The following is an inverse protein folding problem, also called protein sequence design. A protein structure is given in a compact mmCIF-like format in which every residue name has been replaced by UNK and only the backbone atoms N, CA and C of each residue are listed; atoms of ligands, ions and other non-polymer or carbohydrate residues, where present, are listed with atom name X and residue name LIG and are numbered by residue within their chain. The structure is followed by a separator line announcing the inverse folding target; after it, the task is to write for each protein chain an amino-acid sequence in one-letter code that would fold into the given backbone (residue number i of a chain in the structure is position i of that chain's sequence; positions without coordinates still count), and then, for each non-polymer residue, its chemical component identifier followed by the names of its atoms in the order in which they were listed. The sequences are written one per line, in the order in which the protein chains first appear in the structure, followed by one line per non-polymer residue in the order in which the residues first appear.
data_IF_845875480941
#
_entry.id   IF_845875480941
#
_cell.length_a   1.000
_cell.length_b   1.000
_cell.length_c   1.000
_cell.angle_alpha   90.00
_cell.angle_beta   90.00
_cell.angle_gamma   90.00
#
_symmetry.space_group_name_H-M   'P 1'
#
loop_
_entity.id
_entity.type
_entity.pdbx_description
1 polymer ?
#
# COMPACT_ATOMS: atom_id res chain seq x y z
N UNK A 1 -64.68 42.83 21.53
CA UNK A 1 -63.45 41.66 21.19
C UNK A 1 -62.60 41.79 22.48
N UNK A 2 -62.23 40.82 23.73
CA UNK A 2 -62.06 41.07 24.91
C UNK A 2 -60.34 40.45 24.83
N UNK A 3 -59.10 41.60 24.68
CA UNK A 3 -57.71 40.72 25.11
C UNK A 3 -57.71 40.42 26.74
N UNK A 4 -57.53 39.25 26.54
CA UNK A 4 -57.66 38.36 28.14
C UNK A 4 -55.83 38.09 28.22
N UNK A 5 -55.44 39.08 29.36
CA UNK A 5 -54.03 39.31 30.09
C UNK A 5 -53.75 38.09 30.71
N UNK A 6 -53.27 37.40 30.22
CA UNK A 6 -52.81 36.15 31.20
C UNK A 6 -51.42 36.51 31.83
N UNK A 7 -51.28 36.52 33.43
CA UNK A 7 -50.83 36.82 34.37
C UNK A 7 -49.63 35.53 34.46
N UNK A 8 -48.48 36.02 33.94
CA UNK A 8 -47.45 35.12 34.21
C UNK A 8 -47.09 35.29 35.51
N UNK A 9 -46.89 34.12 36.56
CA UNK A 9 -46.60 33.93 38.08
C UNK A 9 -44.73 33.73 37.92
N UNK A 10 -44.45 34.47 38.33
CA UNK A 10 -43.20 34.25 38.65
C UNK A 10 -42.62 32.98 40.00
N UNK A 11 -41.67 31.67 39.82
CA UNK A 11 -41.23 31.01 40.65
C UNK A 11 -40.77 31.52 41.59
N UNK A 12 -41.04 31.05 43.09
CA UNK A 12 -40.89 31.47 44.41
C UNK A 12 -38.87 30.51 43.77
N UNK A 13 -38.35 31.55 44.69
CA UNK A 13 -36.57 30.80 44.48
C UNK A 13 -36.44 30.39 45.71
N UNK A 14 -36.44 29.25 46.00
CA UNK A 14 -36.09 28.08 46.48
C UNK A 14 -34.56 28.71 47.29
N UNK A 15 -34.42 29.01 48.30
CA UNK A 15 -32.98 29.45 48.82
C UNK A 15 -31.87 28.28 49.31
N UNK A 16 -31.78 27.22 48.42
CA UNK A 16 -30.63 26.20 48.36
C UNK A 16 -29.31 26.35 49.62
N UNK A 17 -29.70 26.02 50.77
CA UNK A 17 -28.96 26.21 51.99
C UNK A 17 -27.06 26.22 51.60
N UNK A 18 -26.56 26.99 52.07
CA UNK A 18 -24.66 27.12 51.59
C UNK A 18 -24.09 25.60 51.62
N UNK A 19 -24.52 24.60 52.33
CA UNK A 19 -23.68 23.72 52.90
C UNK A 19 -24.30 22.70 51.80
N UNK A 20 -25.36 22.78 50.86
CA UNK A 20 -25.68 21.98 49.54
C UNK A 20 -24.78 22.28 48.34
N UNK A 21 -24.21 23.61 48.82
CA UNK A 21 -23.80 24.54 47.50
C UNK A 21 -22.09 23.71 47.57
N UNK A 22 -21.57 23.62 48.51
CA UNK A 22 -20.02 23.60 48.75
C UNK A 22 -20.13 21.67 48.42
N UNK A 23 -21.06 20.58 48.77
CA UNK A 23 -21.30 19.35 48.76
C UNK A 23 -21.29 19.12 47.00
N UNK A 24 -22.29 20.26 46.34
CA UNK A 24 -22.17 19.94 44.88
C UNK A 24 -20.82 20.07 44.35
N UNK A 25 -19.95 20.96 44.55
CA UNK A 25 -18.94 21.66 44.30
C UNK A 25 -17.77 20.57 44.48
N UNK A 26 -17.41 20.01 45.59
CA UNK A 26 -16.65 18.91 46.07
C UNK A 26 -16.92 17.80 45.15
N UNK A 27 -17.82 17.34 44.78
CA UNK A 27 -18.51 15.93 43.96
C UNK A 27 -18.36 16.14 42.45
N UNK A 28 -18.12 17.61 41.97
CA UNK A 28 -17.63 17.63 40.92
C UNK A 28 -16.30 17.72 40.26
N UNK A 29 -15.15 17.98 41.58
CA UNK A 29 -13.96 18.26 41.21
C UNK A 29 -13.58 16.95 41.34
N UNK A 30 -14.25 15.92 42.60
CA UNK A 30 -13.11 14.45 41.91
C UNK A 30 -13.30 13.16 40.90
N UNK A 31 -14.61 14.00 40.00
CA UNK A 31 -15.66 13.38 38.94
C UNK A 31 -14.37 13.75 37.84
N UNK A 32 -13.67 14.54 37.71
CA UNK A 32 -12.63 15.25 36.65
C UNK A 32 -11.03 14.36 36.61
N UNK A 33 -10.98 13.39 38.16
CA UNK A 33 -9.53 12.92 38.29
C UNK A 33 -9.35 11.96 37.82
N UNK A 34 -10.59 11.03 37.05
CA UNK A 34 -10.88 9.64 36.90
C UNK A 34 -10.75 9.70 35.60
N UNK A 35 -10.44 10.78 35.05
CA UNK A 35 -10.40 10.64 33.42
C UNK A 35 -8.85 10.89 33.62
N UNK A 36 -7.88 10.84 33.94
CA UNK A 36 -6.33 10.81 33.81
C UNK A 36 -5.73 9.62 33.81
N UNK A 37 -6.47 8.46 33.47
CA UNK A 37 -5.76 7.26 33.08
C UNK A 37 -5.33 7.54 31.77
N UNK A 38 -3.74 7.83 32.14
CA UNK A 38 -3.14 7.50 30.39
C UNK A 38 -3.12 5.78 30.33
N UNK A 39 -4.19 6.05 29.13
CA UNK A 39 -4.02 5.03 28.07
C UNK A 39 -2.65 5.31 27.76
N UNK A 40 -1.69 4.42 27.50
CA UNK A 40 -0.48 3.86 26.92
C UNK A 40 -0.89 3.74 25.79
N UNK A 41 -1.10 4.85 25.01
CA UNK A 41 -1.44 4.01 23.25
C UNK A 41 -0.44 3.59 22.71
N UNK A 42 -0.27 2.03 22.69
CA UNK A 42 0.55 1.28 22.01
C UNK A 42 1.18 2.38 20.91
N UNK A 43 2.39 2.52 21.35
CA UNK A 43 3.10 3.52 20.78
C UNK A 43 3.62 3.07 18.85
N UNK A 44 3.10 4.55 18.34
CA UNK A 44 2.53 4.35 16.96
C UNK A 44 4.64 4.12 16.12
N UNK A 45 5.14 4.21 17.13
CA UNK A 45 6.62 3.63 16.78
C UNK A 45 6.45 2.20 16.11
N UNK A 46 5.69 1.12 16.21
CA UNK A 46 5.65 0.07 15.94
C UNK A 46 5.26 -0.22 14.80
N UNK A 47 4.15 1.06 14.25
CA UNK A 47 3.72 1.02 13.09
C UNK A 47 5.05 1.97 11.98
N UNK A 48 5.17 2.95 12.38
CA UNK A 48 6.29 3.34 11.66
C UNK A 48 7.30 2.33 11.64
N UNK A 49 7.66 1.34 12.21
CA UNK A 49 8.77 0.51 12.29
C UNK A 49 9.20 -0.59 11.14
N UNK A 50 7.40 -1.04 11.01
CA UNK A 50 7.00 -1.59 9.97
C UNK A 50 6.50 -1.03 8.36
N UNK A 51 6.93 0.22 9.00
CA UNK A 51 7.10 1.19 7.01
C UNK A 51 8.12 1.08 6.27
N UNK A 52 9.19 0.68 7.59
CA UNK A 52 10.81 0.71 6.92
C UNK A 52 11.42 -0.18 6.88
N UNK A 53 10.37 -1.08 6.43
CA UNK A 53 11.08 -2.75 5.61
C UNK A 53 10.34 -2.75 4.69
N UNK A 54 10.93 -1.62 3.54
CA UNK A 54 10.09 -2.03 1.80
C UNK A 54 11.90 -2.32 1.21
N UNK A 55 11.71 -3.99 1.68
CA UNK A 55 12.58 -4.44 1.00
C UNK A 55 12.34 -5.62 0.47
N UNK A 56 12.35 -5.64 -1.24
CA UNK A 56 11.74 -6.64 -2.13
C UNK A 56 12.94 -8.03 -1.86
N UNK A 57 12.20 -8.89 -2.02
CA UNK A 57 12.82 -10.22 -2.38
C UNK A 57 13.97 -10.11 -3.00
N UNK A 58 15.22 -10.41 -2.26
CA UNK A 58 16.39 -10.30 -3.22
C UNK A 58 16.95 -11.47 -4.38
N UNK A 59 16.24 -12.45 -4.22
CA UNK A 59 15.88 -13.85 -5.17
C UNK A 59 15.29 -13.53 -6.23
N UNK A 60 13.84 -12.95 -6.01
CA UNK A 60 13.33 -12.31 -7.14
C UNK A 60 13.54 -11.50 -7.95
N UNK A 61 14.44 -10.41 -7.49
CA UNK A 61 15.09 -8.84 -7.86
C UNK A 61 15.96 -9.60 -9.01
N UNK A 62 17.27 -9.91 -8.23
CA UNK A 62 18.36 -10.65 -9.56
C UNK A 62 17.47 -11.65 -10.22
N UNK A 63 16.93 -12.75 -10.02
CA UNK A 63 16.22 -13.71 -10.88
C UNK A 63 15.35 -12.83 -11.94
N UNK A 64 14.72 -11.54 -11.66
CA UNK A 64 14.29 -10.74 -12.62
C UNK A 64 15.10 -9.96 -13.66
N UNK A 65 16.48 -9.57 -13.48
CA UNK A 65 17.43 -8.71 -13.74
C UNK A 65 18.12 -9.47 -14.70
N UNK A 66 18.24 -10.91 -14.38
CA UNK A 66 19.06 -11.96 -15.15
C UNK A 66 17.98 -12.61 -15.91
N UNK A 67 17.08 -12.54 -16.05
CA UNK A 67 15.89 -12.96 -17.18
C UNK A 67 15.56 -11.81 -18.12
N UNK A 68 15.54 -10.94 -17.38
CA UNK A 68 15.46 -9.34 -18.52
C UNK A 68 16.73 -9.41 -19.42
N UNK A 69 17.83 -9.54 -18.79
CA UNK A 69 19.28 -8.71 -19.65
C UNK A 69 19.26 -8.79 -20.44
N UNK A 70 18.56 -9.36 -21.13
CA UNK A 70 18.51 -9.07 -22.79
C UNK A 70 17.87 -8.12 -23.39
N UNK A 71 16.88 -7.30 -22.94
CA UNK A 71 16.47 -5.90 -22.84
C UNK A 71 16.82 -5.18 -22.34
N UNK A 72 16.60 -3.66 -23.26
CA UNK A 72 17.28 -2.34 -22.01
C UNK A 72 16.85 -2.24 -21.43
N UNK A 73 16.98 -1.91 -20.27
CA UNK A 73 16.15 -1.03 -18.85
C UNK A 73 16.55 0.16 -19.09
N UNK A 74 14.80 0.44 -18.76
CA UNK A 74 14.93 2.04 -18.06
C UNK A 74 14.47 2.48 -17.04
N UNK A 75 13.85 1.54 -16.08
CA UNK A 75 14.05 1.94 -14.78
C UNK A 75 14.78 0.69 -13.83
N UNK A 76 14.88 0.41 -12.52
CA UNK A 76 15.52 -0.58 -11.91
C UNK A 76 15.37 0.48 -10.38
N UNK A 77 14.13 0.07 -9.95
CA UNK A 77 13.91 0.35 -8.52
C UNK A 77 14.00 -0.52 -7.33
N UNK A 78 15.25 -0.93 -6.76
CA UNK A 78 15.43 -1.94 -5.97
C UNK A 78 14.30 -1.74 -4.40
N UNK A 79 14.24 -0.52 -4.42
CA UNK A 79 13.72 0.08 -2.87
C UNK A 79 12.05 -0.36 -2.95
N UNK A 80 11.73 0.50 -4.25
CA UNK A 80 10.74 0.05 -5.05
C UNK A 80 9.94 -1.28 -5.25
N UNK A 81 10.52 -1.97 -5.86
CA UNK A 81 10.70 -3.04 -6.46
C UNK A 81 10.02 -3.24 -7.83
N UNK A 82 10.30 -2.39 -8.74
CA UNK A 82 9.70 -2.20 -10.11
C UNK A 82 11.38 -2.19 -10.89
N UNK A 83 11.15 -3.06 -11.80
CA UNK A 83 11.71 -3.06 -13.26
C UNK A 83 11.33 -2.78 -14.41
N UNK A 84 11.39 -1.97 -15.14
CA UNK A 84 11.17 -1.43 -16.82
C UNK A 84 11.74 -1.52 -17.44
N UNK A 85 11.26 -2.27 -18.63
CA UNK A 85 12.36 -2.12 -20.14
C UNK A 85 12.02 -1.50 -20.99
N UNK A 86 12.46 -1.06 -21.79
CA UNK A 86 12.69 -0.02 -23.21
C UNK A 86 11.64 -1.26 -24.31
N UNK A 87 11.46 -0.89 -25.25
CA UNK A 87 10.85 -1.63 -26.14
C UNK A 87 11.86 -2.35 -26.81
N UNK A 88 11.87 -3.38 -27.11
CA UNK A 88 12.66 -4.93 -27.40
C UNK A 88 12.03 -5.66 -29.01
N UNK A 89 13.23 -5.27 -29.82
CA UNK A 89 12.73 -5.87 -30.91
C UNK A 89 13.36 -7.04 -31.48
N UNK A 90 12.67 -8.69 -31.40
CA UNK A 90 13.43 -9.73 -32.00
C UNK A 90 14.37 -9.32 -33.22
N UNK A 91 14.83 -9.83 -33.47
CA UNK A 91 15.90 -9.16 -34.91
C UNK A 91 15.44 -10.31 -35.57
N UNK A 92 15.14 -11.69 -35.22
CA UNK A 92 13.95 -12.91 -36.71
C UNK A 92 12.91 -12.14 -36.76
N UNK A 93 12.23 -11.39 -36.13
CA UNK A 93 10.70 -10.45 -36.22
C UNK A 93 10.85 -8.91 -35.87
N UNK A 94 11.18 -8.07 -36.94
CA UNK A 94 11.53 -6.51 -36.58
C UNK A 94 10.34 -6.07 -36.49
N UNK A 95 9.75 -6.64 -36.88
CA UNK A 95 8.13 -5.99 -37.32
C UNK A 95 7.37 -6.24 -35.91
N UNK A 96 7.68 -6.94 -35.20
CA UNK A 96 7.33 -6.99 -33.53
C UNK A 96 7.75 -6.42 -32.38
N UNK A 97 7.55 -5.42 -31.43
CA UNK A 97 8.05 -5.00 -30.45
C UNK A 97 7.36 -5.36 -28.98
N UNK A 98 8.03 -5.47 -28.17
CA UNK A 98 7.60 -5.63 -26.72
C UNK A 98 8.40 -5.01 -25.78
N UNK A 99 7.36 -4.36 -24.64
CA UNK A 99 7.87 -3.48 -23.35
C UNK A 99 7.18 -4.29 -22.15
N UNK A 100 8.66 -4.81 -21.11
CA UNK A 100 8.35 -5.16 -20.13
C UNK A 100 7.90 -4.40 -18.81
N UNK A 101 7.11 -4.75 -17.90
CA UNK A 101 7.31 -3.93 -16.36
C UNK A 101 7.05 -5.21 -15.79
N UNK A 102 8.03 -5.61 -14.66
CA UNK A 102 8.27 -6.31 -13.39
C UNK A 102 8.18 -5.25 -12.10
N UNK A 103 7.34 -6.08 -10.99
CA UNK A 103 6.43 -5.84 -9.77
C UNK A 103 7.16 -6.66 -8.80
N UNK A 104 7.83 -7.05 -7.80
CA UNK A 104 7.69 -7.28 -6.70
C UNK A 104 7.23 -6.85 -5.51
N UNK A 105 6.22 -7.41 -5.26
CA UNK A 105 5.50 -7.18 -4.57
C UNK A 105 5.28 -6.94 -2.72
N UNK A 106 6.49 -7.90 -2.33
CA UNK A 106 6.84 -8.83 -1.28
C UNK A 106 8.41 -9.24 -0.88
N UNK A 107 9.13 -9.10 0.18
CA UNK A 107 9.98 -9.68 0.37
C UNK A 107 10.10 -11.59 0.53
N UNK A 108 8.88 -11.67 0.49
CA UNK A 108 8.91 -13.64 0.68
C UNK A 108 8.62 -13.91 -0.65
N UNK A 109 9.63 -15.36 -0.81
CA UNK A 109 9.34 -15.92 -2.54
C UNK A 109 8.06 -17.22 -2.19
N UNK A 110 7.53 -15.88 -2.90
CA UNK A 110 5.95 -16.59 -3.18
C UNK A 110 5.25 -16.16 -4.45
N UNK A 111 4.30 -17.23 -5.41
CA UNK A 111 4.46 -16.65 -6.67
C UNK A 111 3.25 -15.49 -6.68
N UNK A 112 2.69 -14.84 -5.90
CA UNK A 112 1.52 -13.49 -6.01
C UNK A 112 2.66 -12.45 -5.36
N UNK A 113 4.21 -12.78 -4.82
CA UNK A 113 4.67 -11.35 -4.86
C UNK A 113 6.05 -10.82 -6.08
N UNK A 114 5.40 -11.36 -6.93
CA UNK A 114 5.42 -10.60 -8.06
C UNK A 114 4.59 -10.85 -9.45
N UNK A 115 4.57 -9.79 -10.10
CA UNK A 115 3.79 -9.19 -11.28
C UNK A 115 4.47 -8.79 -12.41
N UNK A 116 4.39 -9.56 -13.51
CA UNK A 116 5.03 -9.19 -14.70
C UNK A 116 3.56 -8.67 -15.40
N UNK A 117 3.81 -7.31 -16.69
CA UNK A 117 2.83 -6.50 -17.43
C UNK A 117 4.05 -6.75 -18.50
N UNK A 118 3.26 -7.20 -19.77
CA UNK A 118 3.40 -6.77 -20.91
C UNK A 118 2.85 -5.77 -21.70
N UNK A 119 3.53 -4.90 -22.73
CA UNK A 119 2.99 -3.93 -23.62
C UNK A 119 3.49 -4.42 -25.12
N UNK A 120 2.73 -5.29 -26.49
CA UNK A 120 3.59 -5.44 -27.66
C UNK A 120 2.70 -4.60 -28.58
N UNK A 121 3.67 -4.23 -29.42
CA UNK A 121 2.98 -3.42 -30.99
C UNK A 121 3.53 -4.37 -32.34
N UNK A 122 2.95 -4.01 -32.93
CA UNK A 122 3.52 -4.64 -34.54
C UNK A 122 3.15 -4.00 -35.03
N UNK A 123 4.34 -3.32 -36.34
CA UNK A 123 4.23 -2.49 -37.30
C UNK A 123 3.28 -2.89 -38.55
N UNK A 124 2.04 -1.81 -38.92
CA UNK A 124 1.49 -1.70 -39.44
C UNK A 124 1.20 -0.73 -40.20
N UNK A 125 1.91 -1.08 -41.90
CA UNK A 125 1.61 0.58 -42.61
C UNK A 125 2.75 1.10 -42.65
N UNK A 126 3.89 0.85 -42.12
CA UNK A 126 5.11 2.14 -41.74
C UNK A 126 5.20 2.11 -40.04
N UNK A 127 3.71 2.16 -39.18
CA UNK A 127 3.56 2.60 -38.27
C UNK A 127 3.39 1.83 -36.95
N UNK A 128 3.73 1.88 -35.80
CA UNK A 128 3.77 0.61 -34.89
C UNK A 128 2.16 1.00 -34.17
N UNK A 129 1.50 -0.46 -33.63
CA UNK A 129 0.09 -0.36 -33.65
C UNK A 129 0.53 -1.51 -32.31
N UNK A 130 -0.87 -0.84 -31.42
CA UNK A 130 -0.60 -1.97 -30.17
C UNK A 130 -1.48 -3.26 -30.43
N UNK A 131 -0.85 -4.37 -29.96
CA UNK A 131 -1.36 -5.60 -30.09
C UNK A 131 -1.49 -6.41 -28.90
N UNK A 132 -2.62 -7.14 -29.17
CA UNK A 132 -2.68 -8.10 -27.53
C UNK A 132 -1.61 -8.99 -27.29
N UNK A 133 -1.55 -9.07 -25.83
CA UNK A 133 -0.56 -10.47 -25.12
C UNK A 133 -1.61 -11.07 -25.23
N UNK A 134 -0.51 -12.39 -25.18
CA UNK A 134 -1.62 -13.64 -24.66
C UNK A 134 -0.90 -13.44 -22.92
N UNK A 135 -2.29 -13.74 -22.37
CA UNK A 135 -1.73 -14.06 -21.07
C UNK A 135 -1.23 -15.31 -20.37
N UNK A 136 -0.75 -15.97 -21.39
CA UNK A 136 0.20 -17.67 -21.26
C UNK A 136 1.84 -16.80 -21.33
N UNK A 137 1.83 -16.09 -22.35
CA UNK A 137 3.31 -15.35 -22.31
C UNK A 137 3.92 -15.11 -21.35
N UNK A 138 2.76 -14.23 -20.34
CA UNK A 138 3.10 -13.44 -18.89
C UNK A 138 3.25 -14.11 -18.04
N UNK A 139 2.31 -15.30 -17.65
CA UNK A 139 2.24 -16.40 -17.33
C UNK A 139 3.81 -17.35 -17.03
N UNK A 140 4.17 -17.29 -18.15
CA UNK A 140 5.40 -18.36 -18.54
C UNK A 140 6.44 -17.51 -18.16
N UNK A 141 6.74 -15.73 -18.55
CA UNK A 141 7.67 -15.62 -18.06
C UNK A 141 7.70 -15.30 -16.09
N UNK A 142 6.70 -14.88 -15.55
CA UNK A 142 6.45 -15.00 -14.13
C UNK A 142 6.61 -16.45 -13.76
N UNK A 143 6.55 -17.30 -14.05
CA UNK A 143 7.35 -18.65 -14.06
C UNK A 143 8.94 -19.15 -13.83
N UNK A 144 9.03 -18.78 -15.14
CA UNK A 144 10.93 -18.80 -15.37
C UNK A 144 11.35 -17.73 -14.23
N UNK A 145 10.87 -17.00 -14.22
CA UNK A 145 11.56 -16.06 -12.89
C UNK A 145 11.47 -16.36 -11.44
N UNK A 146 10.23 -17.02 -11.18
CA UNK A 146 9.60 -17.95 -10.20
C UNK A 146 10.79 -19.53 -9.76
N UNK A 147 11.32 -20.08 -10.71
CA UNK A 147 12.09 -21.21 -10.93
C UNK A 147 13.40 -20.60 -10.75
N UNK A 148 13.68 -19.75 -11.53
CA UNK A 148 14.94 -18.84 -11.84
C UNK A 148 15.41 -18.25 -10.08
N UNK A 149 14.71 -17.80 -9.68
CA UNK A 149 14.78 -17.23 -8.10
C UNK A 149 14.69 -18.20 -7.25
N UNK A 150 14.08 -19.59 -6.80
CA UNK A 150 14.56 -20.44 -6.12
C UNK A 150 15.73 -21.21 -6.59
N UNK A 151 15.96 -21.47 -7.91
CA UNK A 151 17.46 -21.88 -8.28
C UNK A 151 18.56 -21.07 -7.46
N UNK A 152 18.48 -19.60 -7.43
CA UNK A 152 19.00 -18.99 -6.68
C UNK A 152 19.22 -19.25 -5.40
N UNK A 153 18.21 -19.38 -4.44
CA UNK A 153 18.19 -19.81 -3.13
C UNK A 153 18.30 -20.77 -2.67
N UNK A 154 18.64 -21.82 -3.84
CA UNK A 154 19.12 -23.40 -3.38
C UNK A 154 20.53 -23.05 -3.42
N UNK A 155 21.46 -22.81 -4.35
CA UNK A 155 22.47 -22.52 -4.67
C UNK A 155 23.23 -21.63 -3.08
N UNK A 156 22.25 -20.70 -2.77
CA UNK A 156 23.37 -19.73 -1.31
C UNK A 156 22.81 -20.49 -0.10
N UNK A 157 22.19 -21.63 -0.08
CA UNK A 157 22.26 -22.48 0.92
C UNK A 157 23.07 -23.58 1.16
N UNK A 158 23.35 -24.26 0.17
CA UNK A 158 24.50 -25.63 0.11
C UNK A 158 25.82 -24.96 0.17
#
# INVERSE_FOLDING_TARGET
MAFEMTRFSAPRSRRVPLALRLALAGGLGLALAACATDRERPDREVAAASVTSIGVNSYLWRASLETLSFMPLTQADSAGGVIGTDWYSNPQNPAERVKLSVSILDQDLRADALRVAASREVMQNGQWVGAPVQAATVQKLEDIILTKARDLRRSDIG
#
